data_IF_923182262980
#
_entry.id   IF_923182262980
#
_cell.length_a   1.000
_cell.length_b   1.000
_cell.length_c   1.000
_cell.angle_alpha   90.00
_cell.angle_beta   90.00
_cell.angle_gamma   90.00
#
_symmetry.space_group_name_H-M   'P 1'
#
loop_
_entity.id
_entity.type
_entity.pdbx_description
1 polymer ?
#
# COMPACT_ATOMS: atom_id res chain seq x y z
N UNK A 1 -12.41 -8.33 9.86
CA UNK A 1 -12.41 -8.75 8.67
C UNK A 1 -13.31 -9.92 8.70
N UNK A 2 -14.16 -10.57 7.85
CA UNK A 2 -15.13 -11.83 7.74
C UNK A 2 -13.64 -12.69 7.07
N UNK A 3 -13.56 -14.35 7.48
CA UNK A 3 -13.02 -15.08 6.98
C UNK A 3 -13.34 -15.51 5.32
N UNK A 4 -14.51 -15.26 4.92
CA UNK A 4 -14.86 -15.37 3.66
C UNK A 4 -14.20 -14.19 2.57
N UNK A 5 -13.80 -12.97 3.15
CA UNK A 5 -13.19 -11.88 2.58
C UNK A 5 -11.48 -12.02 2.67
N UNK A 6 -11.03 -12.52 3.85
CA UNK A 6 -9.85 -12.75 3.28
C UNK A 6 -9.41 -14.03 2.62
N UNK A 7 -10.27 -15.34 2.46
CA UNK A 7 -10.38 -16.36 1.36
C UNK A 7 -10.53 -15.61 -0.13
N UNK A 8 -11.45 -14.84 -0.23
CA UNK A 8 -11.74 -14.30 -1.54
C UNK A 8 -10.75 -13.30 -2.02
N UNK A 9 -9.27 -12.45 -0.96
CA UNK A 9 -8.81 -12.21 -1.38
C UNK A 9 -7.57 -12.48 -2.09
N UNK A 10 -7.18 -13.99 -0.92
CA UNK A 10 -6.39 -15.07 -1.48
C UNK A 10 -6.69 -16.12 -2.91
N UNK A 11 -7.75 -16.09 -3.36
CA UNK A 11 -8.45 -16.54 -4.73
C UNK A 11 -7.88 -15.67 -5.67
N UNK A 12 -8.22 -14.41 -5.44
CA UNK A 12 -7.82 -13.50 -6.43
C UNK A 12 -6.24 -13.63 -6.89
N UNK A 13 -5.35 -13.33 -5.39
CA UNK A 13 -3.99 -13.27 -5.67
C UNK A 13 -3.70 -14.84 -6.27
N UNK A 14 -3.80 -16.10 -6.27
CA UNK A 14 -3.91 -17.16 -6.52
C UNK A 14 -4.48 -17.58 -8.10
N UNK A 15 -5.04 -16.41 -8.58
CA UNK A 15 -5.27 -16.66 -9.88
C UNK A 15 -4.19 -15.79 -10.56
N UNK A 16 -3.49 -14.77 -10.23
CA UNK A 16 -2.57 -14.49 -11.03
C UNK A 16 -1.11 -15.48 -11.28
N UNK A 17 -1.07 -16.49 -10.32
CA UNK A 17 0.01 -17.69 -10.37
C UNK A 17 -0.21 -18.25 -11.46
N UNK A 18 1.20 -18.99 -12.11
CA UNK A 18 0.99 -20.03 -12.98
C UNK A 18 0.07 -20.55 -12.92
N UNK A 19 -0.29 -21.50 -14.52
CA UNK A 19 -1.39 -21.82 -14.30
C UNK A 19 -1.23 -23.41 -13.29
N UNK A 20 -0.21 -24.18 -13.21
CA UNK A 20 0.10 -25.27 -12.49
C UNK A 20 0.21 -25.23 -11.24
N UNK A 21 0.41 -23.52 -10.79
CA UNK A 21 0.37 -23.35 -8.99
C UNK A 21 -0.78 -22.79 -8.69
N UNK A 22 -1.70 -22.27 -9.53
CA UNK A 22 -2.89 -21.96 -9.32
C UNK A 22 -3.59 -23.17 -9.07
N UNK A 23 -3.76 -24.29 -9.49
CA UNK A 23 -3.90 -25.47 -9.03
C UNK A 23 -3.66 -25.65 -7.15
N UNK A 24 -2.25 -25.77 -7.20
CA UNK A 24 -2.52 -26.20 -5.95
C UNK A 24 -2.96 -25.22 -4.70
N UNK A 25 -2.54 -23.56 -5.25
CA UNK A 25 -2.89 -22.64 -4.39
C UNK A 25 -4.15 -23.31 -3.92
N UNK A 26 -5.45 -23.46 -5.08
CA UNK A 26 -6.67 -23.66 -4.59
C UNK A 26 -6.69 -25.06 -3.82
N UNK A 27 -5.93 -26.11 -3.41
CA UNK A 27 -6.59 -27.09 -2.43
C UNK A 27 -5.19 -26.64 -1.08
N UNK A 28 -5.01 -25.31 -0.95
CA UNK A 28 -4.91 -25.00 0.70
C UNK A 28 -6.18 -24.96 1.09
N UNK A 29 -6.06 -25.29 2.88
CA UNK A 29 -6.95 -25.32 3.19
C UNK A 29 -7.43 -23.76 3.91
N UNK A 30 -9.22 -23.87 3.58
CA UNK A 30 -9.36 -22.16 4.11
C UNK A 30 -8.96 -21.54 5.17
N UNK A 31 -8.86 -21.86 6.59
CA UNK A 31 -8.16 -21.13 7.82
C UNK A 31 -6.72 -20.90 7.18
N UNK A 32 -5.77 -21.54 6.70
CA UNK A 32 -4.32 -21.50 5.63
C UNK A 32 -4.54 -20.14 4.50
N UNK A 33 -5.68 -20.38 3.58
CA UNK A 33 -6.03 -19.03 3.01
C UNK A 33 -6.38 -18.10 3.98
N UNK A 34 -7.11 -17.86 5.05
CA UNK A 34 -7.31 -16.88 5.93
C UNK A 34 -6.32 -15.92 6.14
N UNK A 35 -5.16 -17.12 6.79
CA UNK A 35 -4.23 -16.15 6.82
C UNK A 35 -2.73 -16.06 6.12
N UNK A 36 -3.20 -16.54 5.14
CA UNK A 36 -2.29 -16.31 4.01
C UNK A 36 -1.92 -14.44 3.51
N UNK A 37 -0.14 -14.75 3.86
CA UNK A 37 -0.29 -13.02 3.48
C UNK A 37 1.06 -12.78 2.12
N UNK A 38 1.36 -14.10 1.29
CA UNK A 38 2.49 -14.03 0.60
C UNK A 38 2.78 -15.20 -0.31
N UNK A 39 2.21 -15.20 -1.25
CA UNK A 39 2.80 -16.67 -2.12
C UNK A 39 4.15 -16.35 -2.71
N UNK A 40 5.17 -17.18 -2.22
CA UNK A 40 7.24 -17.06 -2.34
C UNK A 40 7.40 -18.31 -3.82
N UNK A 41 7.48 -17.80 -4.63
CA UNK A 41 7.74 -18.04 -5.56
C UNK A 41 9.36 -17.93 -6.07
N UNK A 42 10.23 -18.97 -5.78
CA UNK A 42 12.01 -19.05 -6.18
C UNK A 42 12.40 -19.65 -6.75
N UNK A 43 12.78 -19.45 -7.87
CA UNK A 43 13.55 -20.70 -9.00
C UNK A 43 14.28 -21.98 -8.51
N UNK A 44 14.17 -22.92 -8.77
CA UNK A 44 14.42 -24.15 -7.79
C UNK A 44 13.79 -25.03 -6.83
N UNK A 45 13.29 -24.13 -6.35
CA UNK A 45 12.76 -24.02 -4.91
C UNK A 45 11.17 -24.60 -4.99
N UNK A 46 10.52 -25.18 -4.23
CA UNK A 46 8.98 -25.33 -4.11
C UNK A 46 8.24 -23.83 -4.04
N UNK A 47 7.26 -23.92 -4.49
CA UNK A 47 6.28 -22.47 -4.14
C UNK A 47 5.80 -22.75 -2.70
N UNK A 48 6.08 -21.59 -2.07
CA UNK A 48 6.06 -21.57 -0.51
C UNK A 48 4.67 -20.23 0.00
N UNK A 49 3.71 -20.45 0.91
CA UNK A 49 2.63 -19.49 1.38
C UNK A 49 3.43 -18.70 2.50
N UNK A 50 3.70 -17.64 3.05
CA UNK A 50 3.95 -16.99 4.25
C UNK A 50 2.78 -16.60 4.76
N UNK A 51 2.40 -16.94 6.36
CA UNK A 51 1.24 -16.67 7.03
C UNK A 51 2.00 -16.07 8.34
N UNK A 52 1.19 -16.04 9.39
CA UNK A 52 1.20 -15.34 10.80
C UNK A 52 2.22 -16.62 11.64
N UNK A 53 1.57 -18.22 10.93
CA UNK A 53 2.96 -19.03 11.79
C UNK A 53 4.22 -19.06 11.27
N UNK A 54 4.63 -18.58 10.11
CA UNK A 54 5.26 -19.09 9.14
C UNK A 54 5.54 -18.99 7.94
N UNK A 55 6.86 -19.23 7.36
CA UNK A 55 6.46 -19.87 5.29
C UNK A 55 5.95 -21.50 5.72
N UNK A 56 5.19 -21.74 4.93
CA UNK A 56 4.70 -23.35 4.91
C UNK A 56 4.63 -23.59 3.40
N UNK A 57 4.74 -25.05 2.61
CA UNK A 57 4.83 -25.17 1.72
C UNK A 57 3.26 -25.33 1.22
N UNK A 58 3.31 -24.56 -0.07
CA UNK A 58 1.73 -24.60 -0.58
C UNK A 58 1.04 -25.99 -1.06
N UNK A 59 1.49 -26.66 -1.07
CA UNK A 59 1.51 -28.47 -1.06
C UNK A 59 2.07 -29.30 -0.89
N UNK A 60 1.82 -30.27 0.30
CA UNK A 60 2.71 -31.30 1.13
C UNK A 60 3.10 -32.89 -0.26
N UNK A 61 1.92 -32.89 -1.05
CA UNK A 61 2.00 -33.74 -2.17
C UNK A 61 3.16 -33.15 -3.27
N UNK A 62 3.31 -32.52 -2.96
CA UNK A 62 4.37 -31.09 -4.35
C UNK A 62 5.63 -31.18 -3.65
N UNK A 63 6.26 -31.75 -2.83
CA UNK A 63 7.72 -31.59 -2.30
C UNK A 63 8.97 -31.31 -3.25
N UNK A 64 8.34 -31.94 -4.55
CA UNK A 64 8.82 -32.58 -5.97
C UNK A 64 9.05 -31.48 -6.92
N UNK A 65 8.15 -30.67 -7.10
CA UNK A 65 7.28 -29.70 -8.07
C UNK A 65 8.14 -28.37 -7.83
N UNK A 66 10.01 -27.79 -8.60
CA UNK A 66 10.05 -26.78 -8.41
C UNK A 66 9.49 -25.37 -9.40
N UNK A 67 9.73 -24.27 -8.44
CA UNK A 67 9.52 -23.34 -9.65
C UNK A 67 10.43 -22.91 -10.65
N UNK A 68 9.89 -22.96 -11.98
CA UNK A 68 11.23 -23.15 -13.03
C UNK A 68 11.13 -21.20 -13.47
N UNK A 69 12.05 -21.24 -14.67
CA UNK A 69 12.31 -19.49 -14.94
C UNK A 69 10.85 -19.19 -15.49
N UNK A 70 10.39 -20.39 -16.74
CA UNK A 70 8.78 -19.70 -17.19
C UNK A 70 7.96 -19.97 -16.49
N UNK A 71 8.07 -20.23 -14.96
CA UNK A 71 6.91 -19.93 -13.82
C UNK A 71 7.03 -18.20 -14.08
N UNK A 72 8.06 -17.83 -13.51
CA UNK A 72 8.86 -16.49 -12.88
C UNK A 72 8.15 -15.50 -14.47
N UNK A 73 8.61 -16.02 -15.19
CA UNK A 73 8.45 -15.35 -16.76
C UNK A 73 6.87 -15.14 -17.20
N UNK A 74 6.07 -16.38 -16.80
CA UNK A 74 4.93 -16.65 -16.90
C UNK A 74 3.62 -15.88 -16.27
N UNK A 75 4.24 -15.74 -14.79
CA UNK A 75 3.38 -14.91 -14.10
C UNK A 75 3.85 -13.38 -14.54
N UNK A 76 4.97 -12.69 -15.14
CA UNK A 76 5.40 -11.12 -15.17
C UNK A 76 4.25 -10.77 -16.59
N UNK A 77 4.24 -12.07 -17.40
CA UNK A 77 3.63 -11.91 -18.97
C UNK A 77 1.96 -11.76 -17.89
N UNK A 78 1.50 -12.46 -17.64
CA UNK A 78 -0.28 -12.31 -17.06
C UNK A 78 -0.04 -11.26 -16.36
N UNK A 79 0.55 -11.01 -15.23
CA UNK A 79 0.54 -9.49 -14.53
C UNK A 79 0.59 -8.40 -15.66
N UNK A 80 1.40 -8.08 -16.48
CA UNK A 80 1.57 -7.15 -17.34
C UNK A 80 0.65 -6.83 -18.69
N UNK A 81 -0.12 -7.85 -19.07
CA UNK A 81 -1.18 -8.61 -19.83
C UNK A 81 -0.30 -8.72 -21.15
N UNK A 82 1.01 -9.29 -21.06
CA UNK A 82 1.76 -9.68 -21.98
C UNK A 82 2.70 -7.71 -22.61
N UNK A 83 2.39 -7.29 -21.73
CA UNK A 83 2.77 -5.69 -21.91
C UNK A 83 4.45 -5.13 -21.18
N UNK A 84 5.58 -5.97 -20.92
CA UNK A 84 6.34 -5.79 -20.53
C UNK A 84 7.02 -4.28 -20.58
N UNK A 85 6.96 -3.79 -21.77
CA UNK A 85 7.36 -1.95 -22.20
C UNK A 85 6.76 -1.59 -21.53
N UNK A 86 5.18 -1.31 -21.10
CA UNK A 86 4.41 -0.61 -20.55
C UNK A 86 5.13 -0.58 -19.27
N UNK A 87 5.30 -1.81 -18.41
CA UNK A 87 6.02 -1.87 -17.14
C UNK A 87 6.84 -1.96 -17.05
N UNK A 88 7.75 -1.26 -17.56
CA UNK A 88 9.44 -1.23 -17.57
C UNK A 88 9.83 -0.49 -16.42
N UNK A 89 9.38 0.52 -16.18
CA UNK A 89 9.54 1.36 -14.99
C UNK A 89 9.40 0.97 -13.72
N UNK A 90 8.11 -0.08 -13.65
CA UNK A 90 8.16 -0.61 -12.46
C UNK A 90 8.99 -1.95 -11.75
N UNK A 91 9.08 -2.66 -12.94
CA UNK A 91 9.92 -3.72 -13.26
C UNK A 91 11.74 -3.27 -12.74
N UNK A 92 11.89 -1.94 -13.11
CA UNK A 92 13.33 -1.25 -12.89
C UNK A 92 13.13 -0.84 -11.42
N UNK A 93 12.02 -0.95 -11.19
CA UNK A 93 12.12 -0.78 -9.34
C UNK A 93 12.17 -1.70 -8.60
N UNK A 94 11.76 -3.18 -9.24
CA UNK A 94 11.91 -4.14 -8.53
C UNK A 94 10.79 -4.67 -8.23
N UNK A 95 9.12 -4.25 -8.67
CA UNK A 95 8.22 -4.76 -8.48
C UNK A 95 7.05 -4.64 -9.51
N UNK A 96 5.95 -5.22 -9.76
CA UNK A 96 4.84 -4.77 -10.08
C UNK A 96 3.42 -5.00 -9.63
N UNK A 97 2.30 -4.25 -10.44
CA UNK A 97 1.44 -3.97 -9.47
C UNK A 97 -0.47 -5.03 -10.64
N UNK A 98 -0.83 -5.85 -9.80
CA UNK A 98 -1.51 -7.29 -10.94
C UNK A 98 -2.87 -6.30 -10.64
N UNK A 99 -3.66 -6.85 -11.30
CA UNK A 99 -5.11 -7.16 -11.63
C UNK A 99 -5.66 -6.96 -10.16
N UNK A 100 -6.71 -6.59 -9.25
CA UNK A 100 -7.07 -6.71 -7.57
C UNK A 100 -5.99 -5.75 -6.62
N UNK A 101 -4.96 -4.97 -7.75
CA UNK A 101 -4.12 -4.28 -6.88
C UNK A 101 -2.84 -4.97 -5.69
N UNK A 102 -2.77 -6.43 -5.88
CA UNK A 102 -1.51 -7.28 -5.69
C UNK A 102 -0.45 -6.61 -6.42
N UNK A 103 0.50 -6.35 -5.10
CA UNK A 103 2.10 -5.92 -5.57
C UNK A 103 2.53 -7.44 -5.83
N UNK A 104 3.37 -7.62 -6.67
CA UNK A 104 4.22 -8.75 -6.99
C UNK A 104 5.52 -8.23 -6.73
N UNK A 105 6.53 -8.30 -5.94
CA UNK A 105 7.72 -7.75 -5.47
C UNK A 105 8.71 -8.96 -6.42
N UNK A 106 9.86 -8.24 -7.01
CA UNK A 106 10.45 -9.26 -7.90
C UNK A 106 12.03 -8.80 -7.39
N UNK A 107 12.72 -9.78 -8.01
CA UNK A 107 14.29 -10.26 -7.58
C UNK A 107 14.97 -10.53 -8.62
N UNK A 108 16.12 -10.59 -9.17
CA UNK A 108 16.96 -11.04 -9.98
C UNK A 108 18.26 -10.01 -10.71
N UNK A 109 18.86 -10.50 -11.68
CA UNK A 109 19.74 -9.87 -12.00
C UNK A 109 19.63 -8.28 -12.30
N UNK A 110 20.30 -7.49 -11.38
CA UNK A 110 19.87 -5.89 -12.17
C UNK A 110 20.90 -5.44 -13.03
N UNK A 111 20.30 -4.80 -14.15
CA UNK A 111 21.20 -3.83 -14.94
C UNK A 111 21.55 -2.95 -15.02
N UNK A 112 22.22 -2.09 -14.50
CA UNK A 112 22.04 -0.16 -14.35
C UNK A 112 22.57 0.02 -16.17
N UNK A 113 21.57 1.12 -16.78
CA UNK A 113 21.47 2.07 -17.96
C UNK A 113 22.39 3.17 -17.73
N UNK A 114 23.05 3.61 -18.63
CA UNK A 114 23.62 4.78 -18.85
C UNK A 114 23.54 5.78 -18.00
N UNK A 115 21.97 5.88 -18.05
CA UNK A 115 21.01 7.23 -17.89
C UNK A 115 20.69 7.48 -16.09
N UNK A 116 21.10 6.13 -15.61
CA UNK A 116 21.28 6.06 -14.41
C UNK A 116 19.85 4.85 -13.89
N UNK A 117 19.23 4.83 -14.95
CA UNK A 117 17.88 3.74 -15.06
C UNK A 117 18.25 2.17 -14.26
N UNK A 118 17.32 1.58 -14.02
CA UNK A 118 17.49 0.05 -13.71
C UNK A 118 16.70 -0.89 -14.70
N UNK A 119 17.19 -1.70 -14.99
CA UNK A 119 16.21 -3.03 -15.91
C UNK A 119 16.53 -4.38 -14.77
N UNK A 120 15.48 -5.33 -14.47
CA UNK A 120 15.46 -6.59 -14.05
C UNK A 120 15.74 -7.32 -14.96
N UNK A 121 16.85 -8.35 -14.93
CA UNK A 121 16.84 -9.38 -15.89
C UNK A 121 17.34 -10.44 -14.90
N UNK A 122 17.06 -12.13 -15.63
CA UNK A 122 16.86 -13.30 -14.94
C UNK A 122 16.09 -13.66 -13.76
N UNK A 123 14.98 -12.88 -13.83
CA UNK A 123 14.00 -12.88 -12.75
C UNK A 123 14.17 -14.25 -11.87
N UNK A 124 15.06 -14.04 -10.35
CA UNK A 124 14.67 -15.11 -10.07
C UNK A 124 13.59 -15.80 -8.42
N UNK A 125 13.15 -14.54 -8.23
CA UNK A 125 12.22 -15.07 -7.60
C UNK A 125 10.99 -13.84 -7.56
N UNK A 126 9.20 -14.40 -7.04
CA UNK A 126 8.75 -13.75 -7.17
C UNK A 126 7.77 -13.40 -5.89
N UNK A 127 6.99 -12.24 -5.31
CA UNK A 127 6.51 -12.29 -3.66
C UNK A 127 5.03 -11.59 -4.27
N UNK A 128 4.53 -12.72 -4.47
CA UNK A 128 2.85 -11.75 -4.72
C UNK A 128 2.28 -11.27 -3.01
N UNK A 129 2.27 -10.43 -2.83
CA UNK A 129 1.10 -10.03 -1.04
C UNK A 129 0.11 -9.90 -1.57
N UNK A 130 -0.45 -10.75 -0.81
CA UNK A 130 -2.29 -10.67 -0.69
C UNK A 130 -2.84 -9.62 0.25
N UNK A 131 -3.02 -8.12 -0.15
CA UNK A 131 -3.10 -7.39 0.12
C UNK A 131 -4.65 -6.98 0.51
N UNK A 132 -4.63 -6.97 2.10
CA UNK A 132 -6.20 -6.59 2.20
C UNK A 132 -6.73 -5.94 2.57
N UNK A 133 -8.02 -5.30 2.70
CA UNK A 133 -8.72 -4.24 2.90
C UNK A 133 -9.38 -4.18 4.19
N UNK A 134 -8.82 -3.71 5.10
CA UNK A 134 -9.65 -3.37 6.42
C UNK A 134 -10.26 -2.09 6.15
N UNK A 135 -11.65 -2.19 6.51
CA UNK A 135 -12.77 -1.07 6.77
C UNK A 135 -13.00 -0.85 8.26
N UNK A 136 -13.36 0.52 8.03
CA UNK A 136 -13.79 1.13 9.70
C UNK A 136 -12.90 1.21 10.52
N UNK A 137 -11.54 1.01 10.76
CA UNK A 137 -10.79 1.38 11.58
C UNK A 137 -10.51 2.29 11.75
N UNK A 138 -11.36 3.78 11.31
CA UNK A 138 -11.47 4.76 11.69
C UNK A 138 -12.08 5.28 13.13
N UNK A 139 -13.36 4.47 13.32
CA UNK A 139 -14.08 4.16 14.40
C UNK A 139 -13.57 4.17 15.84
N UNK A 140 -12.26 3.49 15.55
CA UNK A 140 -11.71 2.68 16.78
C UNK A 140 -10.14 4.17 16.81
N UNK A 141 -10.20 4.92 16.26
CA UNK A 141 -9.54 6.62 16.27
C UNK A 141 -10.39 7.36 17.32
N UNK A 142 -9.60 8.06 18.54
CA UNK A 142 -10.15 8.53 19.62
C UNK A 142 -10.36 10.37 18.61
N UNK A 143 -11.81 10.56 18.74
CA UNK A 143 -12.03 12.18 18.31
C UNK A 143 -11.72 12.44 16.84
N UNK A 144 -11.71 11.50 16.20
CA UNK A 144 -11.75 11.71 14.87
C UNK A 144 -13.05 11.85 13.79
N UNK A 145 -14.01 11.39 14.42
CA UNK A 145 -15.51 11.12 14.23
C UNK A 145 -15.65 12.62 14.52
N UNK A 146 -15.27 13.34 15.69
CA UNK A 146 -15.92 14.63 16.31
C UNK A 146 -15.54 15.75 15.29
N UNK A 147 -16.61 16.68 14.92
CA UNK A 147 -16.40 17.83 14.34
C UNK A 147 -15.95 17.93 12.83
N UNK A 148 -15.00 18.73 12.41
CA UNK A 148 -14.91 18.47 10.84
C UNK A 148 -13.77 18.08 10.80
N UNK A 149 -13.39 17.74 9.38
CA UNK A 149 -12.12 16.80 9.41
C UNK A 149 -10.44 17.92 9.48
N UNK A 150 -9.93 17.61 10.68
CA UNK A 150 -8.49 18.91 10.24
C UNK A 150 -7.19 17.70 9.66
N UNK A 151 -6.26 18.80 9.25
CA UNK A 151 -4.78 17.67 8.89
C UNK A 151 -4.40 17.02 9.66
N UNK A 152 -4.20 15.56 9.54
CA UNK A 152 -3.87 14.66 10.24
C UNK A 152 -2.75 14.12 9.90
N UNK A 153 -1.76 13.63 10.71
CA UNK A 153 -0.43 12.94 10.81
C UNK A 153 -0.76 11.57 11.52
N UNK A 154 -0.31 10.46 10.41
CA UNK A 154 -0.42 9.00 11.21
C UNK A 154 0.97 8.55 11.29
N UNK A 155 1.64 8.55 12.55
CA UNK A 155 3.00 7.73 12.92
C UNK A 155 2.27 6.31 13.53
N UNK A 156 3.73 5.40 12.89
CA UNK A 156 3.73 4.25 13.78
C UNK A 156 5.09 3.81 12.98
N UNK A 157 5.45 2.27 13.71
CA UNK A 157 6.23 1.43 13.16
C UNK A 157 6.19 0.82 11.77
N UNK A 158 7.12 0.10 10.99
CA UNK A 158 7.12 -0.31 9.89
C UNK A 158 6.06 -1.57 10.15
N UNK A 159 4.99 -1.85 9.35
CA UNK A 159 4.44 -2.98 9.49
C UNK A 159 3.12 -2.55 10.62
N UNK A 160 2.88 -1.31 11.23
CA UNK A 160 2.33 -0.63 12.33
C UNK A 160 0.72 -0.49 11.82
N UNK A 161 0.31 -1.09 10.77
CA UNK A 161 -0.33 -0.55 9.73
C UNK A 161 -0.96 1.08 9.34
N UNK A 162 -0.28 1.57 9.31
CA UNK A 162 -0.50 3.27 8.92
C UNK A 162 -0.98 3.44 7.62
N UNK A 163 -0.67 2.80 6.58
CA UNK A 163 -1.48 2.41 5.13
C UNK A 163 -2.16 1.89 5.00
N UNK A 164 -2.76 1.18 5.95
CA UNK A 164 -4.56 0.32 6.37
C UNK A 164 -5.62 1.72 6.49
N UNK A 165 -4.94 2.19 7.79
CA UNK A 165 -5.80 3.10 8.33
C UNK A 165 -5.53 4.50 7.29
N UNK A 166 -4.98 4.82 6.81
CA UNK A 166 -4.74 6.10 5.79
C UNK A 166 -5.91 5.71 4.97
N UNK A 167 -5.68 4.31 4.21
CA UNK A 167 -6.71 4.30 2.89
C UNK A 167 -8.34 4.00 3.52
N UNK A 168 -8.64 3.86 4.93
CA UNK A 168 -10.07 3.60 5.53
C UNK A 168 -10.26 4.80 5.68
N UNK A 169 -9.39 5.79 6.37
CA UNK A 169 -9.44 7.10 6.49
C UNK A 169 -9.75 8.13 5.01
N UNK A 170 -9.19 7.56 4.04
CA UNK A 170 -9.60 8.32 2.58
C UNK A 170 -10.79 7.86 2.14
N UNK A 171 -11.27 6.65 2.15
CA UNK A 171 -12.20 5.93 1.44
C UNK A 171 -13.55 6.60 2.41
N UNK A 172 -13.31 6.88 3.86
CA UNK A 172 -14.42 7.46 4.56
C UNK A 172 -14.52 9.16 4.73
N UNK A 173 -13.61 9.62 4.37
CA UNK A 173 -13.72 11.32 3.63
C UNK A 173 -14.32 11.15 2.75
N UNK A 174 -13.53 10.23 1.55
CA UNK A 174 -14.30 10.20 0.14
C UNK A 174 -16.12 10.06 0.16
N UNK A 175 -16.13 9.04 0.78
CA UNK A 175 -17.80 8.40 1.04
C UNK A 175 -18.69 9.49 1.29
N UNK A 176 -18.29 10.19 3.16
CA UNK A 176 -18.78 10.56 3.62
C UNK A 176 -19.35 9.73 4.70
N UNK A 177 -19.83 10.42 6.21
CA UNK A 177 -20.92 9.26 6.93
C UNK A 177 -22.09 10.07 7.29
N UNK A 178 -23.10 9.75 8.08
CA UNK A 178 -23.88 9.58 8.43
C UNK A 178 -24.10 11.61 8.70
N UNK A 179 -22.86 11.84 9.72
CA UNK A 179 -22.90 12.82 10.04
C UNK A 179 -21.83 13.73 9.61
N UNK A 180 -21.31 13.49 8.23
CA UNK A 180 -19.97 13.89 7.92
C UNK A 180 -20.75 14.05 6.13
N UNK A 181 -20.75 15.31 5.45
CA UNK A 181 -20.77 15.43 4.17
C UNK A 181 -19.55 14.84 3.13
N UNK A 182 -19.56 13.89 2.29
CA UNK A 182 -18.47 13.84 1.16
C UNK A 182 -17.70 14.91 0.77
N UNK A 183 -16.25 14.58 0.93
CA UNK A 183 -15.10 15.44 0.27
C UNK A 183 -14.45 14.82 -0.29
N UNK A 184 -13.74 15.81 -1.35
CA UNK A 184 -13.03 15.45 -2.68
C UNK A 184 -11.70 15.21 -2.13
N UNK A 185 -11.36 14.45 -2.12
CA UNK A 185 -10.00 13.66 -2.04
C UNK A 185 -8.76 13.62 -2.73
N UNK A 186 -7.63 14.21 -2.88
CA UNK A 186 -6.88 13.83 -3.78
C UNK A 186 -5.59 12.93 -3.51
N UNK A 187 -5.20 11.99 -3.93
CA UNK A 187 -4.45 10.64 -3.24
C UNK A 187 -3.00 11.05 -4.33
N UNK A 188 -2.08 11.12 -3.72
CA UNK A 188 -0.33 10.59 -4.45
C UNK A 188 0.01 9.57 -3.87
N UNK A 189 -0.30 8.40 -4.77
CA UNK A 189 0.36 7.11 -4.73
C UNK A 189 1.62 6.44 -5.27
N UNK A 190 2.64 7.29 -4.78
CA UNK A 190 3.81 6.73 -5.13
C UNK A 190 4.47 5.82 -5.04
N UNK A 191 3.76 4.90 -4.88
CA UNK A 191 4.18 3.05 -4.77
C UNK A 191 3.23 2.41 -4.95
N UNK A 192 2.18 2.84 -5.64
CA UNK A 192 0.81 1.84 -5.44
C UNK A 192 0.17 0.79 -4.24
N UNK A 193 0.40 1.74 -3.11
CA UNK A 193 0.22 0.83 -1.59
C UNK A 193 -1.23 1.17 -1.52
N UNK A 194 -2.04 2.35 -1.58
CA UNK A 194 -2.87 3.12 -1.07
C UNK A 194 -3.83 2.51 -2.29
N UNK A 195 -4.40 3.07 -3.09
CA UNK A 195 -5.68 2.42 -4.58
C UNK A 195 -4.93 1.50 -5.02
N UNK A 196 -3.53 0.86 -5.61
CA UNK A 196 -3.26 -0.24 -6.12
C UNK A 196 -3.64 -0.39 -7.72
N UNK A 197 -3.54 0.84 -8.34
CA UNK A 197 -3.73 1.40 -9.63
C UNK A 197 -3.55 0.44 -10.07
N UNK A 198 -4.33 -0.43 -11.20
CA UNK A 198 -4.10 -0.82 -12.34
C UNK A 198 -5.65 -0.62 -13.60
N UNK A 199 -4.24 -0.46 -14.76
CA UNK A 199 -5.05 0.39 -16.14
C UNK A 199 -6.01 1.11 -15.87
N UNK A 200 -5.24 2.17 -15.05
CA UNK A 200 -6.16 3.49 -14.95
C UNK A 200 -7.20 3.41 -13.39
N UNK A 201 -7.50 2.03 -13.10
CA UNK A 201 -8.67 2.14 -12.12
C UNK A 201 -8.30 1.65 -11.15
N UNK A 202 -8.92 2.38 -9.60
CA UNK A 202 -8.24 1.67 -7.79
C UNK A 202 -8.60 0.34 -8.00
N UNK A 203 -7.95 -0.33 -7.25
CA UNK A 203 -8.18 -2.41 -7.04
C UNK A 203 -8.74 -1.75 -5.30
N UNK A 204 -8.06 -1.17 -4.78
CA UNK A 204 -8.41 -1.19 -3.22
C UNK A 204 -9.63 0.08 -3.23
N UNK A 205 -10.40 0.05 -2.37
CA UNK A 205 -11.22 1.09 -2.09
C UNK A 205 -10.99 2.63 -1.52
N UNK A 206 -11.07 3.34 -2.17
CA UNK A 206 -10.31 4.66 -1.77
C UNK A 206 -11.58 5.68 -1.95
N UNK A 207 -12.96 5.05 -1.57
CA UNK A 207 -13.76 6.35 -1.83
C UNK A 207 -14.78 6.77 -3.30
N UNK A 208 -15.80 7.32 -3.66
CA UNK A 208 -16.32 8.04 -4.66
C UNK A 208 -15.56 8.98 -5.03
N UNK A 209 -15.43 9.64 -4.24
CA UNK A 209 -14.80 10.99 -4.89
C UNK A 209 -13.45 11.23 -4.46
N UNK A 210 -12.76 10.25 -4.88
CA UNK A 210 -10.63 10.22 -4.84
C UNK A 210 -10.57 10.30 -6.18
N UNK A 211 -9.91 11.17 -6.55
CA UNK A 211 -8.61 11.01 -7.24
C UNK A 211 -7.57 10.98 -7.23
N UNK A 212 -6.86 9.82 -7.92
CA UNK A 212 -5.09 9.30 -7.59
C UNK A 212 -4.41 9.85 -8.72
N UNK A 213 -3.10 10.26 -8.12
CA UNK A 213 -2.03 10.40 -9.31
C UNK A 213 -1.44 9.39 -9.00
N UNK A 214 -1.10 7.97 -9.37
CA UNK A 214 -0.15 6.99 -9.25
C UNK A 214 1.08 6.96 -10.02
N UNK A 215 2.51 6.49 -9.21
CA UNK A 215 3.33 6.15 -9.02
C UNK A 215 4.16 7.64 -9.47
N UNK A 216 3.71 8.72 -8.96
CA UNK A 216 4.09 10.22 -8.82
C UNK A 216 5.02 9.96 -7.75
N UNK A 217 6.15 11.03 -7.45
CA UNK A 217 6.52 11.47 -6.20
C UNK A 217 5.49 12.62 -5.64
N UNK A 218 5.52 12.45 -4.38
CA UNK A 218 4.98 13.47 -3.72
C UNK A 218 5.10 14.92 -3.92
N UNK A 219 5.98 15.38 -4.24
CA UNK A 219 6.57 16.83 -4.07
C UNK A 219 6.11 17.58 -5.45
N UNK A 220 5.83 16.30 -6.61
CA UNK A 220 5.33 16.40 -8.10
C UNK A 220 4.07 16.70 -7.80
N UNK A 221 3.11 15.27 -7.64
CA UNK A 221 1.58 14.83 -7.42
C UNK A 221 1.00 16.07 -6.50
N UNK A 222 1.76 16.73 -5.75
CA UNK A 222 0.62 17.45 -4.15
C UNK A 222 -0.15 18.58 -5.91
N UNK A 223 1.49 19.79 -6.23
CA UNK A 223 1.47 20.72 -7.35
C UNK A 223 0.08 20.47 -7.79
N UNK A 224 -0.07 18.85 -8.87
CA UNK A 224 -0.82 18.82 -9.88
C UNK A 224 -1.98 18.73 -9.32
N UNK A 225 -2.33 18.10 -8.24
CA UNK A 225 -3.64 17.40 -7.68
C UNK A 225 -4.52 19.34 -7.67
N UNK A 226 -3.30 20.25 -7.34
CA UNK A 226 -4.16 21.60 -6.57
C UNK A 226 -4.52 21.95 -7.90
N UNK A 227 -4.06 21.89 -8.77
CA UNK A 227 -4.25 22.56 -10.39
C UNK A 227 -5.59 21.77 -11.43
N UNK A 228 -5.28 20.65 -11.10
CA UNK A 228 -6.12 20.06 -11.78
C UNK A 228 -7.39 19.32 -11.10
N UNK A 229 -7.26 18.92 -9.86
CA UNK A 229 -8.29 18.28 -9.13
C UNK A 229 -9.27 18.98 -7.85
N UNK A 230 -9.03 20.28 -7.84
CA UNK A 230 -9.71 20.98 -6.45
C UNK A 230 -10.25 20.03 -5.46
N UNK A 231 -8.81 19.60 -4.80
CA UNK A 231 -8.95 18.52 -4.01
C UNK A 231 -9.48 19.64 -2.64
N UNK A 232 -10.51 19.30 -1.73
CA UNK A 232 -10.27 19.79 -0.05
C UNK A 232 -9.36 18.82 0.52
N UNK A 233 -9.15 17.64 0.46
CA UNK A 233 -8.24 17.04 1.27
C UNK A 233 -7.22 16.28 0.32
N UNK A 234 -5.45 16.54 0.67
CA UNK A 234 -4.56 15.82 0.04
C UNK A 234 -4.42 14.78 0.78
N UNK A 235 -4.37 13.17 0.45
CA UNK A 235 -3.26 12.22 1.17
C UNK A 235 -2.09 11.53 0.29
N UNK A 236 -1.34 11.37 1.30
CA UNK A 236 0.20 11.06 0.63
C UNK A 236 0.71 9.94 1.74
N UNK A 237 0.96 8.70 1.18
CA UNK A 237 1.49 7.46 2.37
C UNK A 237 3.40 8.07 2.42
N UNK A 238 3.90 8.02 3.55
CA UNK A 238 5.29 8.06 4.10
C UNK A 238 5.97 9.39 3.63
N UNK A 239 5.63 10.20 4.68
CA UNK A 239 6.85 11.61 4.33
C UNK A 239 8.04 11.23 4.42
N UNK A 240 9.09 11.26 3.43
CA UNK A 240 10.02 11.32 3.59
C UNK A 240 11.38 11.87 3.30
N UNK A 241 10.77 12.91 2.74
CA UNK A 241 11.42 14.04 1.99
C UNK A 241 11.51 15.27 2.79
N UNK A 242 11.94 16.52 2.41
CA UNK A 242 11.57 18.10 3.05
C UNK A 242 11.21 18.39 1.97
N UNK A 243 11.20 18.36 0.59
CA UNK A 243 10.89 18.56 -0.67
C UNK A 243 8.97 18.10 -0.49
N UNK A 244 8.72 17.14 0.27
CA UNK A 244 7.07 16.40 0.76
C UNK A 244 6.68 17.59 1.60
N UNK A 245 7.64 17.97 2.43
CA UNK A 245 6.94 19.16 3.75
C UNK A 245 6.87 20.70 2.90
N UNK A 246 7.21 21.13 1.78
CA UNK A 246 7.33 21.96 1.14
C UNK A 246 6.49 22.22 0.40
N UNK A 247 5.78 21.13 -0.71
CA UNK A 247 5.01 21.11 -1.66
C UNK A 247 3.38 21.05 -0.16
N UNK A 248 3.33 19.74 0.81
CA UNK A 248 2.42 20.14 2.04
C UNK A 248 2.07 21.83 2.71
N UNK A 249 3.03 21.96 2.71
CA UNK A 249 3.28 23.59 3.03
C UNK A 249 2.35 24.64 2.13
N UNK A 250 2.64 24.48 0.43
CA UNK A 250 1.54 25.11 -0.24
C UNK A 250 0.68 24.89 -0.85
N UNK A 251 -0.09 23.47 -0.42
CA UNK A 251 -1.43 22.89 -0.09
C UNK A 251 -2.11 23.85 0.66
N UNK A 252 -1.64 23.50 2.28
CA UNK A 252 -1.84 23.78 3.28
C UNK A 252 -2.48 24.97 3.17
N UNK A 253 -1.59 26.34 2.16
CA UNK A 253 -1.70 27.55 2.13
C UNK A 253 -2.35 27.86 1.35
N UNK A 254 -3.18 26.95 0.19
CA UNK A 254 -4.35 27.06 -0.68
C UNK A 254 -5.64 26.60 0.48
N UNK A 255 -5.96 26.39 1.79
CA UNK A 255 -6.87 25.89 2.59
C UNK A 255 -6.87 24.54 2.01
N UNK A 256 -6.43 23.70 1.48
CA UNK A 256 -6.69 22.19 1.10
C UNK A 256 -5.63 21.69 2.80
N UNK A 257 -6.87 20.45 3.12
CA UNK A 257 -6.36 19.75 4.64
C UNK A 257 -5.41 18.76 3.52
N UNK A 258 -4.36 18.26 4.84
CA UNK A 258 -3.72 17.14 4.47
C UNK A 258 -4.13 15.99 5.34
N UNK A 259 -3.95 14.65 4.93
CA UNK A 259 -3.54 13.53 5.70
C UNK A 259 -2.44 12.49 5.15
N UNK A 260 -2.06 12.66 5.98
CA UNK A 260 -0.50 11.86 5.53
C UNK A 260 -0.27 10.58 6.58
N UNK A 261 1.11 9.86 6.18
CA UNK A 261 2.08 9.10 7.35
C UNK A 261 3.37 9.29 7.56
N UNK A 262 3.71 9.20 8.61
CA UNK A 262 5.61 9.03 8.81
C UNK A 262 5.67 7.98 9.47
N UNK A 263 6.78 7.24 9.44
CA UNK A 263 7.63 6.55 10.63
C UNK A 263 8.09 6.54 11.60
N UNK A 264 7.44 5.97 12.67
CA UNK A 264 8.04 6.37 14.42
C UNK A 264 7.62 5.29 14.81
N UNK A 265 8.84 4.79 15.99
CA UNK A 265 8.53 3.70 16.79
C UNK A 265 7.97 4.00 17.92
N UNK A 266 7.60 5.53 18.24
CA UNK A 266 6.52 6.25 19.41
C UNK A 266 6.88 7.39 19.14
N UNK A 267 6.19 8.43 19.75
CA UNK A 267 6.02 9.80 19.77
C UNK A 267 6.83 10.31 20.58
N UNK A 268 8.28 9.63 21.19
CA UNK A 268 9.27 10.48 21.46
C UNK A 268 10.43 10.10 20.49
N UNK A 269 10.44 9.36 19.94
CA UNK A 269 10.96 9.36 18.75
C UNK A 269 10.77 9.72 17.32
N UNK A 270 9.43 10.43 17.16
CA UNK A 270 8.99 11.15 16.41
C UNK A 270 9.59 12.48 16.87
N UNK A 271 9.43 12.75 17.87
CA UNK A 271 9.71 14.53 18.02
C UNK A 271 11.23 14.83 18.17
N UNK A 272 12.01 13.68 17.82
CA UNK A 272 13.61 13.57 17.83
C UNK A 272 14.07 14.07 16.20
N UNK A 273 12.81 13.59 15.32
CA UNK A 273 13.45 13.44 13.94
C UNK A 273 13.34 14.60 13.36
N UNK A 274 14.23 14.93 12.55
CA UNK A 274 14.23 16.59 11.89
C UNK A 274 13.56 16.65 11.31
N UNK A 275 12.93 15.61 10.33
CA UNK A 275 11.92 16.07 9.71
C UNK A 275 10.24 16.57 10.45
N UNK A 276 10.28 15.71 11.62
CA UNK A 276 8.73 15.88 12.11
C UNK A 276 8.91 17.38 12.90
N UNK A 277 10.19 17.86 13.35
CA UNK A 277 10.50 19.42 13.75
C UNK A 277 10.17 20.23 12.38
N UNK A 278 10.23 20.22 11.33
CA UNK A 278 9.91 21.22 10.28
C UNK A 278 8.59 20.81 9.76
N UNK A 279 7.88 19.81 10.23
CA UNK A 279 6.52 19.43 9.94
C UNK A 279 5.71 20.42 10.98
N UNK A 280 6.32 19.83 12.14
CA UNK A 280 5.63 20.60 13.55
C UNK A 280 5.63 22.45 12.98
N UNK A 281 6.85 22.77 12.48
CA UNK A 281 7.42 24.54 12.44
C UNK A 281 6.38 24.95 11.31
N UNK A 282 6.14 24.16 10.37
CA UNK A 282 5.24 24.37 9.56
C UNK A 282 4.28 24.59 9.77
N UNK A 283 3.48 24.16 10.68
CA UNK A 283 2.00 24.13 11.49
C UNK A 283 1.12 23.74 10.48
N UNK A 284 1.72 22.64 9.39
CA UNK A 284 0.24 22.22 8.45
C UNK A 284 -0.80 20.82 9.12
N UNK A 285 0.04 20.29 9.93
CA UNK A 285 -1.19 18.97 10.55
C UNK A 285 -1.50 20.19 12.00
N UNK A 286 -2.41 19.56 12.11
CA UNK A 286 -3.15 19.79 13.52
C UNK A 286 -3.61 18.56 14.57
N UNK A 287 -3.37 17.78 14.25
CA UNK A 287 -3.91 16.10 15.05
C UNK A 287 -2.82 15.12 14.39
N UNK A 288 -1.98 14.45 15.44
CA UNK A 288 -1.23 13.53 15.30
C UNK A 288 -1.94 12.50 16.01
N UNK A 289 -1.82 11.16 14.95
CA UNK A 289 -2.23 9.92 15.45
C UNK A 289 -0.93 9.01 15.76
N UNK A 290 -0.86 8.02 16.54
CA UNK A 290 -0.15 6.92 17.01
C UNK A 290 -0.37 5.94 16.97
N UNK A 291 -0.18 4.94 16.18
CA UNK A 291 -0.21 3.21 16.45
C UNK A 291 0.79 2.70 17.18
N UNK A 292 0.34 1.94 17.95
CA UNK A 292 0.71 0.92 18.81
C UNK A 292 0.27 -0.49 18.80
N UNK A 293 1.11 -0.94 18.72
CA UNK A 293 0.63 -2.74 19.35
C UNK A 293 1.29 -3.14 20.63
N UNK A 294 0.48 -3.63 21.26
CA UNK A 294 0.41 -4.12 22.58
C UNK A 294 -0.48 -5.42 22.48
N UNK A 295 0.11 -6.72 23.14
CA UNK A 295 -0.82 -7.91 22.93
C UNK A 295 -0.97 -8.39 21.72
N UNK A 296 -0.78 -7.98 20.69
CA UNK A 296 -0.87 -8.35 19.64
C UNK A 296 -2.50 -7.87 19.11
N UNK A 297 -2.79 -6.39 19.97
CA UNK A 297 -3.69 -5.68 19.30
C UNK A 297 -3.19 -4.41 19.20
N UNK A 298 -3.89 -3.46 17.83
CA UNK A 298 -3.65 -2.24 17.53
C UNK A 298 -4.32 -1.38 18.60
N UNK A 299 -3.43 -0.21 19.30
CA UNK A 299 -4.28 1.01 19.86
C UNK A 299 -3.70 2.35 19.05
N UNK A 300 -5.11 3.00 19.00
CA UNK A 300 -4.81 4.10 18.57
C UNK A 300 -5.32 5.52 19.60
N UNK A 301 -3.94 6.50 19.73
CA UNK A 301 -3.71 7.78 20.48
C UNK A 301 -3.97 9.22 19.47
N UNK A 302 -4.66 9.42 19.65
CA UNK A 302 -4.99 11.51 19.15
C UNK A 302 -4.61 12.19 20.15
N UNK A 303 -3.99 12.64 19.56
CA UNK A 303 -2.92 14.18 20.65
C UNK A 303 -3.32 15.50 18.96
N UNK A 304 -3.70 16.99 19.97
CA UNK A 304 -3.19 18.04 19.19
C UNK A 304 -1.35 18.12 18.94
N UNK A 305 -1.63 18.70 17.63
CA UNK A 305 -0.28 19.89 17.09
C UNK A 305 -0.16 20.49 17.43
#
# INVERSE_FOLDING_TARGET
MEIGEAVGRYEQAAALLPSRWQQAARRVPEHRKAQAEEFRLRAGRPMTLLTCEGELLVSDELPRQSVTQADLEQLCDAVTGYSRYAAAETMGKGYLIGRGGFRIGLCGTVAVRGDGGTALRDISSAVVRISRQIRGLWQEVPEWSAGGFDSTLIAAPPGGGKTTLLRDMIATLSNGTEDRCPLRVGVVDERGELAGMYRGVPQLDVGCHTDVLDGCPKALGIPMLLRSANPQVIAVDEITEAADILAMTAAANCGVKLLATIHAEDGEELRRKPLFRQLTEAGVFRRLITISTAEGRRHYRTEAL
#
